data_IF_040171956220
#
_entry.id   IF_040171956220
#
_cell.length_a   1.000
_cell.length_b   1.000
_cell.length_c   1.000
_cell.angle_alpha   90.00
_cell.angle_beta   90.00
_cell.angle_gamma   90.00
#
_symmetry.space_group_name_H-M   'P 1'
#
loop_
_entity.id
_entity.type
_entity.pdbx_description
1 polymer ?
#
# COMPACT_ATOMS: atom_id res chain seq x y z
N UNK A 1 7.97 5.03 1.91
CA UNK A 1 8.93 3.50 2.06
C UNK A 1 8.36 3.85 3.73
N UNK A 2 8.38 2.52 4.31
CA UNK A 2 8.21 2.11 5.70
C UNK A 2 9.41 0.91 6.00
N UNK A 3 9.83 0.93 7.17
CA UNK A 3 10.19 -0.15 7.71
C UNK A 3 9.85 -1.04 8.57
N UNK A 4 10.22 -2.48 8.94
CA UNK A 4 9.83 -3.30 9.52
C UNK A 4 11.44 -3.04 10.91
N UNK A 5 10.84 -4.07 11.46
CA UNK A 5 11.68 -4.88 12.89
C UNK A 5 12.96 -4.94 12.59
N UNK A 6 12.93 -5.67 11.60
CA UNK A 6 13.83 -6.92 11.17
C UNK A 6 14.82 -6.16 10.10
N UNK A 7 14.57 -4.39 9.97
CA UNK A 7 15.85 -4.15 8.69
C UNK A 7 15.13 -4.08 7.57
N UNK A 8 13.60 -4.76 7.00
CA UNK A 8 13.33 -4.68 5.93
C UNK A 8 12.84 -3.60 5.53
N UNK A 9 12.73 -2.82 4.13
CA UNK A 9 11.92 -1.62 3.44
C UNK A 9 11.04 -2.25 2.76
N UNK A 10 9.73 -1.30 2.89
CA UNK A 10 8.57 -1.42 1.66
C UNK A 10 8.64 -0.26 1.19
N UNK A 11 8.22 -0.93 -0.14
CA UNK A 11 8.63 1.08 -0.95
C UNK A 11 6.85 0.60 -1.93
N UNK A 12 6.31 1.76 -1.98
CA UNK A 12 4.96 1.67 -2.90
C UNK A 12 5.77 2.48 -4.09
N UNK A 13 5.34 1.40 -5.18
CA UNK A 13 5.91 1.92 -6.41
C UNK A 13 4.82 1.97 -7.01
N UNK A 14 4.84 3.57 -7.94
CA UNK A 14 3.51 3.69 -9.19
C UNK A 14 3.56 3.04 -10.12
N UNK A 15 5.38 3.01 -10.79
CA UNK A 15 5.67 2.94 -11.84
C UNK A 15 5.61 1.48 -12.39
N UNK A 16 5.74 0.88 -11.15
CA UNK A 16 5.85 -0.61 -11.34
C UNK A 16 4.41 -1.42 -11.07
N UNK A 17 3.71 -0.45 -10.45
CA UNK A 17 2.43 -0.96 -9.69
C UNK A 17 2.54 -1.61 -9.26
N UNK A 18 3.27 -1.85 -8.15
CA UNK A 18 3.62 -2.90 -6.89
C UNK A 18 4.18 -2.54 -5.31
N UNK A 19 4.13 -3.16 -4.67
CA UNK A 19 4.28 -3.19 -3.49
C UNK A 19 5.87 -3.55 -3.39
N UNK A 20 6.91 -3.24 -3.32
CA UNK A 20 8.67 -4.03 -3.47
C UNK A 20 8.90 -3.82 -2.12
N UNK A 21 9.63 -4.96 -1.83
CA UNK A 21 10.53 -5.63 -0.75
C UNK A 21 11.66 -4.87 -0.89
N UNK A 22 12.62 -3.96 0.15
CA UNK A 22 13.97 -4.37 0.12
C UNK A 22 14.53 -4.99 1.21
N UNK A 23 15.23 -5.95 1.05
CA UNK A 23 16.04 -6.93 1.89
C UNK A 23 17.54 -6.28 1.58
N UNK A 24 18.00 -6.66 2.63
CA UNK A 24 19.34 -6.68 3.22
C UNK A 24 20.55 -8.08 3.73
N UNK A 25 20.62 -8.93 2.65
CA UNK A 25 21.03 -10.23 3.02
C UNK A 25 22.43 -10.59 2.48
N UNK A 26 23.63 -10.96 3.37
CA UNK A 26 24.85 -10.97 3.32
C UNK A 26 25.49 -10.25 2.69
N UNK A 27 25.30 -8.50 2.89
CA UNK A 27 25.74 -7.38 2.43
C UNK A 27 24.78 -7.26 1.01
N UNK A 28 24.21 -7.89 0.16
CA UNK A 28 23.99 -7.67 -0.53
C UNK A 28 21.79 -7.11 -0.56
N UNK A 29 21.59 -6.30 -1.62
CA UNK A 29 20.49 -5.45 -1.32
C UNK A 29 19.83 -6.15 -2.54
N UNK A 30 18.47 -7.01 -1.78
CA UNK A 30 17.47 -7.84 -3.28
C UNK A 30 16.69 -6.53 -2.71
N UNK A 31 16.03 -6.72 -3.87
CA UNK A 31 14.23 -5.85 -3.97
C UNK A 31 13.54 -6.55 -5.04
N UNK A 32 12.78 -7.13 -4.29
CA UNK A 32 11.68 -7.67 -5.10
C UNK A 32 10.08 -7.21 -4.90
N UNK A 33 9.03 -7.72 -5.55
CA UNK A 33 7.72 -7.32 -5.55
C UNK A 33 7.24 -8.03 -4.35
N UNK A 34 6.39 -7.98 -3.28
CA UNK A 34 5.78 -8.27 -2.43
C UNK A 34 4.22 -8.81 -3.19
N UNK A 35 3.82 -7.35 -3.84
CA UNK A 35 2.17 -7.64 -3.95
C UNK A 35 2.36 -6.71 -5.22
N UNK A 36 1.55 -7.34 -6.46
CA UNK A 36 1.65 -6.42 -7.93
C UNK A 36 0.12 -6.38 -8.76
N UNK A 37 -0.63 -7.20 -7.62
CA UNK A 37 -2.12 -7.59 -8.11
C UNK A 37 -2.66 -8.34 -7.06
N UNK A 38 -4.34 -8.29 -7.89
CA UNK A 38 -5.59 -8.41 -6.89
C UNK A 38 -6.54 -8.89 -7.23
N UNK A 39 -7.10 -9.98 -6.88
CA UNK A 39 -8.21 -11.22 -8.03
C UNK A 39 -7.87 -11.09 -9.01
N UNK A 40 -6.90 -10.95 -9.88
CA UNK A 40 -6.18 -11.05 -11.47
C UNK A 40 -6.06 -10.00 -11.81
N UNK A 41 -6.18 -9.07 -11.06
CA UNK A 41 -5.86 -7.50 -11.87
C UNK A 41 -4.64 -6.84 -11.30
N UNK A 42 -3.86 -5.93 -12.08
CA UNK A 42 -2.59 -5.94 -11.65
C UNK A 42 -3.14 -4.26 -11.02
N UNK A 43 -2.66 -3.83 -9.73
CA UNK A 43 -2.58 -2.85 -9.07
C UNK A 43 -2.57 -1.48 -10.57
N UNK A 44 -3.51 -0.15 -9.72
CA UNK A 44 -3.19 0.86 -10.41
C UNK A 44 -2.12 1.68 -10.23
N UNK A 45 -1.51 1.75 -9.11
CA UNK A 45 -0.27 2.22 -8.58
C UNK A 45 -0.16 2.38 -7.35
N UNK A 46 -0.01 1.64 -6.41
CA UNK A 46 0.28 2.30 -5.10
C UNK A 46 1.05 3.54 -4.83
N UNK A 47 0.55 4.42 -3.61
CA UNK A 47 0.88 5.76 -3.12
C UNK A 47 1.53 5.70 -2.39
N UNK A 48 0.75 5.14 -0.84
CA UNK A 48 0.94 5.65 0.43
C UNK A 48 0.96 4.40 1.21
N UNK A 49 1.47 4.59 2.45
CA UNK A 49 1.38 2.80 3.54
C UNK A 49 1.66 3.54 4.80
N UNK A 50 1.89 2.53 5.40
CA UNK A 50 1.77 2.58 7.00
C UNK A 50 1.72 0.79 7.13
N UNK A 51 2.36 0.77 8.41
CA UNK A 51 2.49 -0.55 8.79
C UNK A 51 2.58 -0.86 10.33
N UNK A 52 1.33 -1.60 10.56
CA UNK A 52 0.92 -1.72 12.26
C UNK A 52 2.41 -3.11 12.10
N UNK A 53 3.17 -2.61 13.05
CA UNK A 53 4.12 -3.14 13.92
C UNK A 53 3.79 -4.32 14.83
N UNK A 54 2.59 -4.28 15.54
CA UNK A 54 2.08 -4.66 16.46
C UNK A 54 1.18 -6.16 15.86
N UNK A 55 1.11 -6.27 14.88
CA UNK A 55 -0.12 -6.85 14.14
C UNK A 55 1.24 -7.70 12.62
N UNK A 56 2.21 -7.13 12.16
CA UNK A 56 2.81 -7.03 11.15
C UNK A 56 2.07 -7.41 9.57
N UNK A 57 0.94 -5.89 9.82
CA UNK A 57 0.08 -5.70 8.60
C UNK A 57 0.23 -4.57 7.88
N UNK A 58 1.12 -4.50 6.84
CA UNK A 58 1.29 -3.27 6.13
C UNK A 58 -0.21 -3.11 5.06
N UNK A 59 -0.56 -1.83 5.61
CA UNK A 59 -1.34 -1.08 4.88
C UNK A 59 -0.87 -0.05 4.11
N UNK A 60 -2.15 -0.12 2.71
CA UNK A 60 -1.62 0.74 1.66
C UNK A 60 -2.69 0.99 0.04
N UNK A 61 -2.65 2.29 -0.03
CA UNK A 61 -3.48 2.82 -0.82
C UNK A 61 -2.89 2.75 -2.14
N UNK A 62 -4.09 2.46 -3.42
CA UNK A 62 -3.83 2.00 -4.69
C UNK A 62 -4.72 3.31 -5.30
N UNK A 63 -3.87 4.05 -5.58
CA UNK A 63 -4.47 5.32 -6.13
C UNK A 63 -4.67 5.37 -7.50
N UNK A 64 -3.49 5.05 -8.01
CA UNK A 64 -3.31 4.82 -9.25
C UNK A 64 -2.36 6.24 -9.48
N UNK A 65 -1.59 6.92 -10.86
CA UNK A 65 -1.68 8.04 -11.13
C UNK A 65 -2.61 9.14 -10.88
N UNK A 66 -2.25 10.24 -10.92
CA UNK A 66 -3.25 11.36 -10.88
C UNK A 66 -4.08 11.58 -12.06
N UNK A 67 -5.39 11.86 -11.35
CA UNK A 67 -6.14 12.23 -12.41
C UNK A 67 -6.63 10.80 -12.89
N UNK A 68 -5.99 9.35 -12.35
CA UNK A 68 -7.26 8.51 -12.88
C UNK A 68 -8.33 8.08 -12.10
N UNK A 69 -8.48 8.13 -10.57
CA UNK A 69 -9.13 8.18 -9.85
C UNK A 69 -9.62 9.61 -8.80
N UNK A 70 -11.04 10.17 -9.62
CA UNK A 70 -11.58 11.38 -9.19
C UNK A 70 -12.64 10.80 -8.26
N UNK A 71 -13.86 12.46 -7.91
CA UNK A 71 -14.71 12.47 -7.36
C UNK A 71 -15.59 12.28 -7.98
N UNK A 72 -15.62 12.08 -8.98
CA UNK A 72 -16.53 11.76 -10.17
C UNK A 72 -16.40 10.36 -10.57
N UNK A 73 -15.41 9.90 -10.66
CA UNK A 73 -15.07 8.31 -10.82
C UNK A 73 -14.30 7.69 -10.24
N UNK A 74 -14.43 7.29 -8.97
CA UNK A 74 -13.75 6.85 -7.77
C UNK A 74 -13.30 5.48 -7.57
N UNK A 75 -12.12 5.50 -8.03
CA UNK A 75 -11.61 3.96 -8.63
C UNK A 75 -10.28 3.72 -7.62
N UNK A 76 -9.97 4.20 -6.70
CA UNK A 76 -9.32 3.48 -5.81
C UNK A 76 -9.53 3.13 -4.71
N UNK A 77 -7.98 2.01 -4.17
CA UNK A 77 -8.72 1.34 -2.99
C UNK A 77 -7.66 1.28 -2.12
N UNK A 78 -7.94 0.65 -1.10
CA UNK A 78 -6.93 0.14 0.48
C UNK A 78 -6.73 -0.76 0.43
N UNK A 79 -5.70 -1.63 0.30
CA UNK A 79 -5.62 -2.75 1.01
C UNK A 79 -5.17 -3.09 1.96
N UNK A 80 -4.81 -4.29 2.59
CA UNK A 80 -3.67 -4.59 3.61
C UNK A 80 -3.16 -5.64 3.00
N UNK A 81 -1.58 -6.35 3.78
CA UNK A 81 -0.70 -7.14 3.47
C UNK A 81 -0.64 -7.38 4.65
N UNK A 82 -0.93 -9.07 4.84
CA UNK A 82 -0.67 -9.67 5.95
C UNK A 82 0.85 -10.22 5.91
N UNK A 83 1.97 -9.74 6.61
CA UNK A 83 2.77 -10.03 6.39
C UNK A 83 4.20 -11.40 6.88
N UNK A 84 2.98 -11.65 7.80
CA UNK A 84 3.30 -13.43 8.22
C UNK A 84 3.56 -14.26 7.25
N UNK A 85 1.91 -14.03 6.54
CA UNK A 85 1.55 -14.82 5.07
C UNK A 85 1.95 -14.20 3.73
N UNK A 86 2.12 -13.35 3.70
CA UNK A 86 2.10 -12.54 2.69
C UNK A 86 0.88 -12.51 1.75
N UNK A 87 -0.34 -12.54 2.35
CA UNK A 87 -1.32 -12.39 2.12
C UNK A 87 -2.30 -11.02 1.47
N UNK A 88 -2.84 -10.84 0.51
CA UNK A 88 -3.28 -9.38 -0.06
C UNK A 88 -4.62 -9.29 0.26
N UNK A 89 -5.64 -8.68 1.73
CA UNK A 89 -7.00 -8.56 1.83
C UNK A 89 -7.42 -7.10 1.33
N UNK A 90 -8.43 -7.02 0.80
CA UNK A 90 -9.07 -6.29 0.72
C UNK A 90 -9.58 -4.98 2.19
N UNK A 91 -9.63 -3.82 1.95
CA UNK A 91 -10.17 -3.16 2.66
C UNK A 91 -11.30 -2.42 2.17
N UNK A 92 -11.09 -1.67 1.26
CA UNK A 92 -11.87 -1.04 0.57
C UNK A 92 -11.49 -0.56 -0.94
N UNK A 93 -12.38 -1.18 -1.68
CA UNK A 93 -12.09 -1.70 -3.02
C UNK A 93 -13.20 -0.49 -4.39
N UNK A 94 -12.10 0.12 -4.92
CA UNK A 94 -12.77 1.18 -6.03
C UNK A 94 -13.49 2.39 -5.55
N UNK A 95 -13.66 2.39 -4.87
CA UNK A 95 -14.05 3.50 -3.90
C UNK A 95 -13.82 4.61 -3.60
N UNK A 96 -12.63 5.34 -3.61
CA UNK A 96 -11.98 6.45 -3.32
C UNK A 96 -11.28 7.16 -4.05
N UNK A 97 -11.43 8.84 -4.23
CA UNK A 97 -10.66 9.50 -4.99
C UNK A 97 -9.83 9.38 -4.65
N UNK A 98 -8.59 9.16 -5.84
CA UNK A 98 -7.61 9.31 -5.47
C UNK A 98 -6.63 8.86 -4.01
N UNK A 99 -6.64 8.02 -3.31
CA UNK A 99 -6.20 8.04 -1.83
C UNK A 99 -4.94 7.83 -1.89
N UNK A 100 -4.50 9.12 -1.07
CA UNK A 100 -2.80 9.86 -1.33
C UNK A 100 -2.05 9.44 0.09
N UNK A 101 -2.93 9.82 1.03
CA UNK A 101 -2.14 9.00 2.82
C UNK A 101 -3.11 8.04 3.66
N UNK A 102 -2.17 7.37 4.43
CA UNK A 102 -2.46 6.39 5.37
C UNK A 102 -2.21 6.56 6.70
N UNK A 103 -2.97 6.51 7.62
CA UNK A 103 -2.05 6.33 9.33
C UNK A 103 -2.54 5.59 9.66
N UNK A 104 -2.33 4.95 11.27
CA UNK A 104 -2.80 4.34 11.78
C UNK A 104 -3.00 4.86 13.38
N UNK A 105 -3.86 4.70 13.88
CA UNK A 105 -4.21 5.88 15.41
C UNK A 105 -2.85 4.85 16.20
N UNK A 106 -2.89 5.51 17.27
CA UNK A 106 -1.65 5.23 18.50
C UNK A 106 -1.87 3.88 18.69
N UNK A 107 -3.23 3.42 19.17
CA UNK A 107 -3.60 2.46 18.79
C UNK A 107 -3.81 1.18 18.52
N UNK A 108 -3.61 1.41 17.07
CA UNK A 108 -3.52 0.63 15.91
C UNK A 108 -5.00 0.49 15.70
N UNK A 109 -6.20 0.79 16.26
CA UNK A 109 -7.65 0.85 16.06
C UNK A 109 -8.35 1.60 15.25
N UNK A 110 -7.74 2.41 14.51
CA UNK A 110 -8.23 3.28 13.52
C UNK A 110 -7.63 3.68 12.82
N UNK A 111 -7.75 3.52 11.21
CA UNK A 111 -7.24 3.26 10.30
C UNK A 111 -7.69 4.68 9.46
N UNK A 112 -6.91 5.63 9.35
CA UNK A 112 -7.13 7.07 8.44
C UNK A 112 -6.60 7.39 7.20
N UNK A 113 -7.69 7.65 6.51
CA UNK A 113 -7.20 7.55 4.75
C UNK A 113 -7.53 8.73 4.31
N UNK A 114 -6.49 9.81 3.48
CA UNK A 114 -7.24 10.93 3.06
C UNK A 114 -7.20 10.51 1.31
N UNK A 115 -7.63 11.44 0.94
CA UNK A 115 -8.14 11.32 -0.49
C UNK A 115 -8.14 12.34 -0.88
N UNK A 116 -7.77 12.86 -2.29
CA UNK A 116 -6.78 13.84 -2.57
C UNK A 116 -8.40 13.76 -4.20
N UNK A 117 -9.09 15.57 -3.59
CA UNK A 117 -9.99 15.76 -4.83
C UNK A 117 -9.21 16.46 -5.61
N UNK A 118 -9.78 16.26 -7.11
CA UNK A 118 -9.13 17.06 -8.26
C UNK A 118 -10.20 18.03 -8.74
N UNK A 119 -10.14 19.12 -8.99
CA UNK A 119 -11.10 19.34 -9.66
C UNK A 119 -10.77 19.90 -11.21
#
# INVERSE_FOLDING_TARGET
>A
MVFDNEGSAFIADMGYQAILSKTNIDDKIEIAPVIKDFDGKTLKGPNSMVLSQSNNVLFFTDSGPMGDSTIDNPTGSVFAIDLSVSMLKPVLVGKLAHPSGIALSPDENVLYVAETYMN
#
